data_IF_210952411356
#
_entry.id   IF_210952411356
#
_cell.length_a   1.000
_cell.length_b   1.000
_cell.length_c   1.000
_cell.angle_alpha   90.00
_cell.angle_beta   90.00
_cell.angle_gamma   90.00
#
_symmetry.space_group_name_H-M   'P 1'
#
loop_
_entity.id
_entity.type
_entity.pdbx_description
1 polymer ?
#
# COMPACT_ATOMS: atom_id res chain seq x y z
N UNK A 1 -4.61 19.59 -40.82
CA UNK A 1 -3.70 18.35 -40.87
C UNK A 1 -2.59 17.92 -40.13
N UNK A 2 -1.48 18.66 -40.07
CA UNK A 2 -0.47 18.55 -39.63
C UNK A 2 -0.11 18.23 -38.10
N UNK A 3 -1.16 18.32 -36.92
CA UNK A 3 -0.60 18.12 -35.33
C UNK A 3 -0.72 16.57 -35.33
N UNK A 4 -1.98 16.23 -36.09
CA UNK A 4 -2.07 14.39 -35.76
C UNK A 4 -1.19 13.64 -36.34
N UNK A 5 -0.31 13.69 -37.68
CA UNK A 5 0.87 13.08 -38.46
C UNK A 5 1.86 13.24 -37.77
N UNK A 6 2.15 14.33 -36.31
CA UNK A 6 3.66 13.66 -35.74
C UNK A 6 3.12 13.18 -34.43
N UNK A 7 2.16 13.19 -34.21
CA UNK A 7 1.52 11.80 -33.08
C UNK A 7 1.78 10.51 -33.28
N UNK A 8 1.05 10.53 -34.43
CA UNK A 8 1.27 9.00 -35.21
C UNK A 8 2.68 8.80 -35.84
N UNK A 9 3.94 9.70 -35.84
CA UNK A 9 5.11 9.68 -36.10
C UNK A 9 5.84 9.12 -34.69
N UNK A 10 5.55 10.14 -33.95
CA UNK A 10 6.27 9.76 -31.87
C UNK A 10 5.27 8.69 -31.94
N UNK A 11 4.04 7.82 -32.11
CA UNK A 11 3.78 6.72 -31.34
C UNK A 11 4.34 5.23 -32.30
N UNK A 12 4.54 5.73 -33.38
CA UNK A 12 5.34 4.82 -34.57
C UNK A 12 6.89 4.57 -34.17
N UNK A 13 7.44 5.69 -33.31
CA UNK A 13 9.01 6.04 -33.45
C UNK A 13 8.98 4.91 -31.30
N UNK A 14 7.81 5.23 -31.16
CA UNK A 14 7.95 4.86 -29.85
C UNK A 14 7.48 2.94 -29.83
N UNK A 15 6.52 2.98 -30.74
CA UNK A 15 6.40 1.21 -30.54
C UNK A 15 7.80 0.53 -31.43
N UNK A 16 8.33 1.17 -32.27
CA UNK A 16 9.53 0.88 -33.26
C UNK A 16 10.60 0.55 -32.22
N UNK A 17 10.94 1.65 -31.42
CA UNK A 17 11.91 1.83 -30.22
C UNK A 17 11.65 0.50 -28.88
N UNK A 18 10.57 0.27 -28.44
CA UNK A 18 10.08 -0.69 -27.40
C UNK A 18 10.22 -2.04 -28.42
N UNK A 19 9.78 -2.37 -29.65
CA UNK A 19 10.06 -4.00 -30.31
C UNK A 19 11.47 -3.96 -30.82
N UNK A 20 11.78 -3.10 -30.61
CA UNK A 20 13.46 -2.97 -31.15
C UNK A 20 14.33 -3.40 -29.35
N UNK A 21 13.61 -2.63 -28.51
CA UNK A 21 14.14 -2.95 -27.19
C UNK A 21 14.07 -4.88 -26.45
N UNK A 22 12.80 -5.31 -26.79
CA UNK A 22 12.20 -6.31 -26.95
C UNK A 22 12.92 -7.48 -27.45
N UNK A 23 13.29 -7.09 -28.96
CA UNK A 23 14.30 -7.91 -29.98
C UNK A 23 15.37 -7.77 -29.01
N UNK A 24 15.90 -6.61 -28.36
CA UNK A 24 17.28 -6.39 -28.37
C UNK A 24 17.40 -7.58 -26.99
N UNK A 25 16.50 -7.26 -26.09
CA UNK A 25 16.63 -8.43 -24.90
C UNK A 25 16.32 -9.73 -25.18
N UNK A 26 15.59 -9.91 -26.61
CA UNK A 26 15.95 -11.45 -26.86
C UNK A 26 17.20 -11.92 -27.69
N UNK A 27 17.91 -10.81 -28.16
CA UNK A 27 19.02 -11.55 -28.74
C UNK A 27 19.91 -11.57 -27.72
N UNK A 28 20.00 -10.55 -26.54
CA UNK A 28 21.17 -10.86 -25.69
C UNK A 28 21.37 -12.42 -24.65
N UNK A 29 19.84 -12.81 -24.96
CA UNK A 29 19.57 -14.00 -24.33
C UNK A 29 20.29 -15.03 -25.28
N UNK A 30 20.30 -14.92 -26.44
CA UNK A 30 20.69 -16.20 -26.87
C UNK A 30 22.05 -16.62 -27.55
N UNK A 31 24.16 -15.44 -27.21
CA UNK A 31 24.69 -16.24 -26.71
C UNK A 31 25.63 -15.47 -25.95
N UNK A 32 25.70 -17.02 -24.62
CA UNK A 32 26.90 -15.75 -23.48
C UNK A 32 28.13 -16.42 -23.96
N UNK A 33 29.27 -16.23 -24.54
CA UNK A 33 30.61 -16.24 -24.25
C UNK A 33 31.30 -15.12 -24.94
N UNK A 34 32.34 -14.34 -24.70
CA UNK A 34 33.38 -13.90 -25.14
C UNK A 34 33.52 -12.42 -24.72
N UNK A 35 35.11 -12.07 -23.55
CA UNK A 35 35.87 -11.04 -23.57
C UNK A 35 34.97 -10.03 -23.00
N UNK A 36 36.02 -9.67 -22.05
CA UNK A 36 36.35 -8.52 -21.01
C UNK A 36 36.74 -7.17 -21.65
N UNK A 37 36.47 -6.12 -21.54
CA UNK A 37 37.34 -4.78 -20.58
C UNK A 37 37.65 -3.89 -22.04
N UNK A 38 37.65 -2.36 -21.76
CA UNK A 38 38.77 -1.62 -21.15
C UNK A 38 38.27 0.21 -21.44
N UNK A 39 38.36 0.80 -20.39
CA UNK A 39 39.04 2.31 -20.31
C UNK A 39 38.10 3.54 -20.15
N UNK A 40 37.75 4.19 -19.72
CA UNK A 40 38.00 5.81 -19.27
C UNK A 40 38.04 6.55 -20.45
N UNK A 41 37.95 8.01 -20.45
CA UNK A 41 37.82 8.71 -19.82
C UNK A 41 37.46 9.98 -20.66
N UNK A 42 36.80 11.11 -20.06
CA UNK A 42 36.52 12.62 -20.04
C UNK A 42 35.98 13.00 -21.51
N UNK A 43 35.39 14.12 -21.25
CA UNK A 43 35.07 15.55 -21.88
C UNK A 43 34.84 16.14 -21.22
N UNK A 44 35.15 17.49 -20.70
CA UNK A 44 34.54 18.78 -19.97
C UNK A 44 34.30 19.89 -20.98
N UNK A 45 33.66 20.91 -20.38
CA UNK A 45 33.07 22.04 -20.95
C UNK A 45 31.81 22.19 -21.62
N UNK A 46 30.80 23.17 -21.07
CA UNK A 46 31.12 24.73 -20.66
C UNK A 46 29.47 25.06 -20.07
N UNK A 47 29.62 25.72 -19.80
CA UNK A 47 28.67 27.03 -18.70
C UNK A 47 28.08 28.05 -19.83
N UNK A 48 27.23 28.40 -19.67
CA UNK A 48 26.79 29.53 -19.47
C UNK A 48 25.23 30.15 -19.17
N UNK A 49 25.32 30.77 -17.60
CA UNK A 49 25.03 32.10 -17.16
C UNK A 49 23.60 32.03 -17.44
N UNK A 50 23.14 33.02 -16.25
CA UNK A 50 23.22 33.36 -14.63
C UNK A 50 22.03 33.77 -14.64
N UNK A 51 22.04 34.66 -13.15
CA UNK A 51 21.76 35.80 -12.81
C UNK A 51 20.52 35.39 -11.29
N UNK A 52 21.09 35.56 -10.12
CA UNK A 52 20.21 36.24 -8.92
C UNK A 52 18.79 36.15 -8.37
N UNK A 53 18.62 36.39 -7.36
CA UNK A 53 18.93 37.16 -6.16
C UNK A 53 18.35 36.31 -5.25
N UNK A 54 19.01 35.78 -3.62
CA UNK A 54 18.81 35.30 -2.65
C UNK A 54 18.63 36.88 -1.95
N UNK A 55 17.91 36.89 -0.97
CA UNK A 55 17.57 38.05 0.20
C UNK A 55 17.10 37.36 1.21
N UNK A 56 17.66 36.99 2.46
CA UNK A 56 17.48 36.17 3.70
C UNK A 56 16.63 36.87 4.34
N UNK A 57 15.74 35.96 4.98
CA UNK A 57 15.92 35.93 6.92
C UNK A 57 14.76 37.10 8.06
N UNK A 58 14.61 36.80 8.20
CA UNK A 58 14.41 37.19 9.95
C UNK A 58 12.21 37.62 10.58
N UNK A 59 11.85 36.43 10.73
CA UNK A 59 11.55 36.44 11.90
C UNK A 59 10.43 37.54 12.94
N UNK A 60 9.54 36.75 13.91
CA UNK A 60 8.85 38.19 15.05
C UNK A 60 7.21 38.28 14.81
N UNK A 61 6.76 38.16 16.07
CA UNK A 61 5.38 38.27 16.52
C UNK A 61 5.12 39.70 16.23
N UNK A 62 3.66 39.87 16.13
CA UNK A 62 2.85 40.61 17.08
C UNK A 62 1.38 40.29 16.59
N UNK A 63 0.85 40.63 18.12
CA UNK A 63 -0.54 40.62 18.06
C UNK A 63 -1.50 41.31 18.13
N UNK A 64 -2.73 42.31 17.20
CA UNK A 64 -3.86 43.08 17.79
C UNK A 64 -5.04 42.79 16.76
N UNK A 65 -6.31 43.34 17.53
CA UNK A 65 -7.80 43.53 17.11
C UNK A 65 -8.15 44.68 16.56
N UNK A 66 -9.20 44.42 15.68
CA UNK A 66 -10.53 45.75 15.72
C UNK A 66 -11.31 45.45 14.03
N UNK A 67 -12.89 45.65 14.13
CA UNK A 67 -13.79 45.69 12.93
C UNK A 67 -14.05 47.06 13.44
N UNK A 68 -14.87 47.84 12.29
CA UNK A 68 -15.83 46.85 11.11
C UNK A 68 -16.12 48.33 10.06
N UNK A 69 -16.75 47.26 9.52
CA UNK A 69 -17.72 47.50 7.82
C UNK A 69 -17.85 48.92 7.60
N UNK A 70 -18.15 49.71 6.42
CA UNK A 70 -19.47 49.31 5.49
C UNK A 70 -19.38 49.05 3.87
N UNK A 71 -20.36 48.48 3.36
CA UNK A 71 -21.26 48.34 2.05
C UNK A 71 -21.90 50.02 1.67
N UNK A 72 -22.04 49.72 0.43
CA UNK A 72 -22.96 49.18 -0.58
C UNK A 72 -22.80 49.17 -2.39
N UNK A 73 -24.01 49.26 -3.21
CA UNK A 73 -25.07 48.19 -3.63
C UNK A 73 -24.77 47.34 -4.70
N UNK A 74 -25.43 46.27 -5.09
CA UNK A 74 -26.55 46.00 -5.02
C UNK A 74 -27.54 45.52 -6.51
N UNK A 75 -27.26 44.41 -7.38
CA UNK A 75 -28.43 43.98 -8.00
C UNK A 75 -28.23 42.96 -8.79
N UNK A 76 -29.08 41.79 -8.66
CA UNK A 76 -30.49 41.66 -8.58
C UNK A 76 -31.04 40.00 -8.69
N UNK A 77 -31.73 39.12 -7.84
CA UNK A 77 -32.94 38.41 -8.19
C UNK A 77 -32.53 37.03 -8.90
N UNK A 78 -33.40 35.66 -8.82
CA UNK A 78 -34.56 35.18 -7.81
C UNK A 78 -34.31 34.21 -7.38
N UNK A 79 -35.25 33.08 -6.79
CA UNK A 79 -35.11 31.75 -6.58
C UNK A 79 -36.55 31.81 -7.17
N UNK A 80 -36.16 29.98 -7.67
CA UNK A 80 -37.58 29.16 -6.99
C UNK A 80 -37.75 26.93 -6.48
N UNK A 81 -38.62 27.28 -5.81
CA UNK A 81 -38.64 25.94 -4.88
C UNK A 81 -39.52 25.33 -5.54
N UNK A 82 -39.65 23.41 -5.48
CA UNK A 82 -40.76 22.92 -5.47
C UNK A 82 -40.12 21.84 -5.10
N UNK A 83 -40.04 20.30 -4.25
CA UNK A 83 -41.51 19.71 -3.79
C UNK A 83 -41.30 18.35 -4.01
N UNK A 84 -40.65 17.54 -3.58
CA UNK A 84 -40.95 15.92 -4.02
C UNK A 84 -42.58 15.37 -2.57
N UNK A 85 -43.46 14.54 -3.77
CA UNK A 85 -43.96 13.68 -3.17
C UNK A 85 -44.58 12.42 -4.38
N UNK A 86 -43.80 10.94 -3.71
CA UNK A 86 -44.53 9.72 -4.01
C UNK A 86 -45.50 9.22 -5.20
N UNK A 87 -45.74 8.43 -5.59
CA UNK A 87 -46.40 6.85 -5.85
C UNK A 87 -46.08 6.16 -7.21
N UNK A 88 -46.10 4.59 -6.74
CA UNK A 88 -46.34 3.49 -7.61
C UNK A 88 -45.63 3.15 -8.64
N UNK A 89 -45.27 2.11 -9.14
CA UNK A 89 -45.47 1.76 -10.68
C UNK A 89 -44.48 0.54 -10.65
N UNK A 90 -45.25 -0.80 -10.34
CA UNK A 90 -44.63 -2.08 -11.04
C UNK A 90 -43.71 -2.36 -11.58
N UNK A 91 -43.60 -3.01 -11.33
CA UNK A 91 -42.33 -4.11 -11.59
C UNK A 91 -42.74 -5.42 -12.76
N UNK A 92 -42.25 -5.00 -13.81
CA UNK A 92 -42.92 -6.46 -14.96
C UNK A 92 -41.46 -6.58 -15.75
N UNK A 93 -41.18 -7.90 -15.53
CA UNK A 93 -40.14 -8.40 -16.59
C UNK A 93 -40.86 -9.17 -18.26
N UNK A 94 -40.04 -8.71 -19.01
CA UNK A 94 -40.19 -8.95 -20.18
C UNK A 94 -38.75 -9.91 -20.47
N UNK A 95 -38.39 -11.42 -20.34
CA UNK A 95 -37.75 -12.39 -20.82
C UNK A 95 -39.04 -12.71 -22.24
N UNK A 96 -38.25 -12.86 -23.02
CA UNK A 96 -38.58 -14.03 -24.54
C UNK A 96 -39.13 -13.30 -25.29
N UNK A 97 -38.23 -13.10 -26.60
CA UNK A 97 -38.80 -12.73 -27.99
C UNK A 97 -38.27 -14.54 -28.55
N UNK A 98 -38.53 -15.41 -28.56
CA UNK A 98 -38.41 -16.44 -29.58
C UNK A 98 -39.86 -16.72 -30.28
N UNK A 99 -39.93 -16.19 -31.40
CA UNK A 99 -40.96 -16.21 -32.57
C UNK A 99 -40.75 -18.02 -33.02
N UNK A 100 -41.71 -18.99 -32.74
CA UNK A 100 -42.13 -20.07 -33.24
C UNK A 100 -43.13 -20.06 -34.85
N UNK A 101 -42.08 -20.57 -35.43
CA UNK A 101 -42.34 -20.81 -37.12
C UNK A 101 -43.78 -21.53 -36.64
N UNK A 102 -45.08 -21.17 -37.34
CA UNK A 102 -46.32 -21.89 -37.45
C UNK A 102 -45.92 -22.39 -38.67
N UNK A 103 -46.14 -23.73 -38.39
CA UNK A 103 -46.74 -24.57 -40.32
C UNK A 103 -48.01 -24.18 -40.90
N UNK A 104 -47.91 -22.97 -41.67
CA UNK A 104 -49.40 -23.05 -42.46
C UNK A 104 -49.39 -24.09 -43.27
N UNK A 105 -49.63 -25.33 -43.12
CA UNK A 105 -50.01 -26.15 -44.27
C UNK A 105 -51.36 -25.96 -45.24
N UNK A 106 -51.89 -25.39 -46.12
CA UNK A 106 -53.20 -25.14 -46.67
C UNK A 106 -53.03 -25.25 -48.28
N UNK A 107 -53.07 -26.66 -48.84
CA UNK A 107 -53.31 -27.18 -50.21
C UNK A 107 -54.21 -26.54 -50.91
N UNK A 108 -54.43 -26.15 -52.23
CA UNK A 108 -55.01 -26.11 -53.15
C UNK A 108 -54.33 -27.43 -54.11
N UNK A 109 -55.20 -28.13 -54.17
CA UNK A 109 -55.18 -29.05 -55.74
C UNK A 109 -55.53 -28.45 -57.03
N UNK A 110 -55.35 -28.48 -57.50
CA UNK A 110 -55.16 -28.65 -58.96
C UNK A 110 -54.73 -29.22 -59.99
N UNK A 111 -55.13 -30.27 -60.75
CA UNK A 111 -54.64 -30.72 -62.20
C UNK A 111 -53.58 -31.13 -63.01
N UNK A 112 -53.36 -32.08 -62.52
CA UNK A 112 -52.20 -32.86 -63.71
C UNK A 112 -51.87 -32.43 -64.83
N UNK A 113 -51.34 -31.96 -65.51
CA UNK A 113 -50.64 -31.71 -67.08
C UNK A 113 -49.46 -31.92 -67.34
N UNK A 114 -49.45 -33.33 -67.68
CA UNK A 114 -47.82 -34.17 -68.30
C UNK A 114 -47.66 -33.57 -69.85
N UNK A 115 -46.77 -32.61 -70.11
CA UNK A 115 -46.28 -33.03 -71.32
C UNK A 115 -44.88 -32.01 -71.25
N UNK A 116 -43.84 -32.32 -71.10
CA UNK A 116 -42.57 -31.95 -72.08
C UNK A 116 -41.27 -32.11 -71.18
N UNK A 117 -40.43 -32.61 -71.83
CA UNK A 117 -38.99 -33.00 -70.99
C UNK A 117 -38.09 -31.90 -71.05
N UNK A 118 -37.19 -32.03 -69.97
CA UNK A 118 -35.60 -31.43 -69.84
C UNK A 118 -35.31 -30.32 -70.18
N UNK A 119 -35.28 -29.12 -69.57
CA UNK A 119 -34.06 -28.46 -69.04
C UNK A 119 -33.26 -27.83 -67.99
N UNK A 120 -31.90 -28.68 -67.82
CA UNK A 120 -31.07 -28.58 -67.32
C UNK A 120 -31.31 -27.17 -66.40
N UNK A 121 -31.71 -27.70 -64.91
CA UNK A 121 -31.47 -26.58 -63.91
C UNK A 121 -29.81 -26.39 -63.40
N UNK A 122 -29.09 -25.57 -64.08
CA UNK A 122 -27.87 -25.07 -63.08
C UNK A 122 -28.03 -24.97 -61.81
N UNK A 123 -27.63 -25.83 -60.53
CA UNK A 123 -27.63 -25.51 -58.90
C UNK A 123 -26.80 -23.99 -58.84
N UNK A 124 -27.74 -22.91 -58.99
CA UNK A 124 -27.72 -21.70 -58.61
C UNK A 124 -26.19 -21.59 -57.25
N UNK A 125 -25.33 -22.11 -57.05
CA UNK A 125 -24.48 -21.37 -55.73
C UNK A 125 -25.19 -20.28 -55.19
N UNK A 126 -26.20 -20.31 -54.43
CA UNK A 126 -26.30 -19.20 -53.89
C UNK A 126 -25.19 -18.58 -53.14
N UNK A 127 -24.57 -17.28 -54.06
CA UNK A 127 -23.47 -16.40 -53.63
C UNK A 127 -23.39 -15.70 -51.92
N UNK A 128 -23.16 -16.98 -50.90
CA UNK A 128 -23.16 -16.38 -49.71
C UNK A 128 -22.20 -15.12 -49.75
N UNK A 129 -23.02 -13.99 -48.94
CA UNK A 129 -21.91 -12.77 -49.14
C UNK A 129 -20.23 -12.96 -48.43
N UNK A 130 -19.58 -12.04 -49.07
CA UNK A 130 -17.98 -12.44 -48.88
C UNK A 130 -17.39 -12.42 -47.90
N UNK A 131 -18.18 -11.59 -46.47
CA UNK A 131 -17.76 -11.63 -45.10
C UNK A 131 -17.94 -12.51 -44.27
N UNK A 132 -18.96 -13.54 -44.43
CA UNK A 132 -18.98 -15.16 -44.00
C UNK A 132 -18.36 -16.25 -44.52
N UNK A 133 -17.20 -15.69 -45.59
CA UNK A 133 -16.39 -17.01 -45.87
C UNK A 133 -15.34 -16.79 -44.72
N UNK A 134 -14.84 -17.97 -43.58
CA UNK A 134 -13.82 -17.84 -43.04
C UNK A 134 -12.52 -17.97 -43.66
N UNK A 135 -12.01 -16.50 -44.44
CA UNK A 135 -10.97 -16.03 -45.05
C UNK A 135 -9.80 -16.26 -44.01
N UNK A 136 -9.08 -17.26 -44.32
CA UNK A 136 -7.78 -16.71 -43.52
C UNK A 136 -7.14 -15.81 -43.10
N UNK A 137 -7.07 -14.65 -44.28
CA UNK A 137 -7.09 -13.45 -44.28
C UNK A 137 -7.76 -12.48 -43.16
N UNK A 138 -8.99 -13.00 -42.78
CA UNK A 138 -9.96 -12.11 -42.00
C UNK A 138 -9.37 -12.29 -40.50
N UNK A 139 -8.25 -13.41 -39.79
CA UNK A 139 -8.27 -13.87 -39.06
C UNK A 139 -6.70 -13.01 -38.68
N UNK A 140 -5.92 -12.20 -39.24
CA UNK A 140 -4.84 -11.70 -38.95
C UNK A 140 -5.08 -10.80 -37.75
N UNK A 141 -6.17 -10.23 -37.41
CA UNK A 141 -6.21 -9.46 -36.03
C UNK A 141 -6.50 -10.70 -34.94
N UNK A 142 -7.22 -11.35 -35.20
CA UNK A 142 -7.38 -12.91 -34.00
C UNK A 142 -5.62 -13.66 -33.91
N UNK A 143 -5.04 -13.62 -34.97
CA UNK A 143 -3.78 -14.42 -34.76
C UNK A 143 -2.97 -13.38 -34.16
N UNK A 144 -2.50 -12.04 -34.50
CA UNK A 144 -1.63 -10.94 -33.68
C UNK A 144 -2.28 -10.66 -32.06
N UNK A 145 -3.82 -10.94 -31.58
CA UNK A 145 -4.09 -11.47 -30.48
C UNK A 145 -3.39 -12.54 -29.85
N UNK A 146 -3.52 -13.49 -30.20
CA UNK A 146 -2.49 -14.98 -29.90
C UNK A 146 -1.72 -14.78 -29.25
N UNK A 147 -0.97 -14.10 -30.30
CA UNK A 147 0.86 -13.79 -30.60
C UNK A 147 1.13 -12.71 -29.03
N UNK A 148 0.15 -11.97 -28.74
CA UNK A 148 0.35 -11.23 -28.33
C UNK A 148 -0.11 -11.63 -26.88
N UNK A 149 -0.86 -12.24 -26.97
CA UNK A 149 -1.29 -13.08 -25.39
C UNK A 149 -0.36 -14.39 -25.12
N UNK A 150 0.36 -14.97 -26.28
CA UNK A 150 1.46 -15.97 -25.91
C UNK A 150 2.88 -15.35 -25.85
N UNK A 151 2.99 -14.11 -26.29
CA UNK A 151 4.43 -13.39 -25.73
C UNK A 151 4.01 -12.95 -24.15
N UNK A 152 2.52 -12.53 -23.91
CA UNK A 152 2.17 -12.35 -22.46
C UNK A 152 2.56 -13.23 -21.29
N UNK A 153 2.04 -14.08 -21.71
CA UNK A 153 2.68 -15.62 -21.42
C UNK A 153 4.24 -15.64 -21.11
N UNK A 154 4.72 -16.09 -22.17
CA UNK A 154 6.11 -16.59 -21.89
C UNK A 154 6.91 -15.21 -21.14
N UNK A 155 6.28 -14.44 -21.29
CA UNK A 155 6.59 -13.23 -20.06
C UNK A 155 6.43 -13.29 -18.54
N UNK A 156 5.48 -13.55 -18.57
CA UNK A 156 4.82 -13.92 -17.20
C UNK A 156 5.39 -15.33 -16.58
N UNK A 157 5.73 -16.54 -17.66
CA UNK A 157 6.30 -18.11 -16.63
C UNK A 157 7.82 -17.21 -16.65
N UNK A 158 8.48 -16.62 -17.47
CA UNK A 158 9.69 -16.70 -17.15
C UNK A 158 10.30 -15.13 -16.11
N UNK A 159 9.62 -14.23 -15.77
CA UNK A 159 9.26 -13.83 -14.89
C UNK A 159 8.91 -14.37 -13.24
N UNK A 160 8.08 -15.05 -13.38
CA UNK A 160 8.03 -15.82 -12.05
C UNK A 160 8.92 -16.62 -11.90
N UNK A 161 9.55 -17.66 -13.02
CA UNK A 161 10.46 -18.30 -12.65
C UNK A 161 11.98 -17.85 -11.79
N UNK A 162 12.19 -16.41 -12.74
CA UNK A 162 13.07 -15.73 -12.42
C UNK A 162 13.10 -14.96 -10.91
N UNK A 163 11.74 -14.19 -10.56
CA UNK A 163 11.72 -14.08 -9.55
C UNK A 163 12.09 -15.68 -8.06
N UNK A 164 11.10 -16.68 -8.38
CA UNK A 164 11.27 -17.51 -7.47
C UNK A 164 12.97 -18.52 -7.63
N UNK A 165 13.76 -18.13 -8.78
CA UNK A 165 14.98 -18.68 -8.60
C UNK A 165 15.94 -17.36 -7.53
N UNK A 166 15.22 -16.35 -8.08
CA UNK A 166 16.36 -15.12 -6.73
C UNK A 166 15.81 -15.59 -5.35
N UNK A 167 14.41 -15.57 -5.04
CA UNK A 167 14.41 -16.05 -3.74
C UNK A 167 14.81 -17.35 -3.04
N UNK A 168 14.92 -18.37 -3.76
CA UNK A 168 15.17 -19.86 -3.47
C UNK A 168 16.90 -19.45 -2.81
N UNK A 169 17.44 -19.14 -4.22
CA UNK A 169 18.90 -18.20 -4.09
C UNK A 169 19.37 -17.99 -2.65
N UNK A 170 18.46 -16.96 -2.47
CA UNK A 170 18.82 -16.19 -0.94
C UNK A 170 18.59 -17.27 0.13
N UNK A 171 17.26 -17.91 -0.18
CA UNK A 171 16.60 -18.82 0.77
C UNK A 171 18.12 -19.82 1.30
N UNK A 172 18.05 -20.42 0.46
CA UNK A 172 19.62 -21.66 0.42
C UNK A 172 20.65 -20.83 1.23
N UNK A 173 21.49 -19.62 0.45
CA UNK A 173 22.66 -19.42 1.53
C UNK A 173 22.51 -18.88 2.65
N UNK A 174 21.08 -18.46 3.18
CA UNK A 174 21.17 -17.83 4.18
C UNK A 174 20.71 -19.15 5.35
N UNK A 175 19.98 -20.06 5.10
CA UNK A 175 19.29 -21.12 5.84
C UNK A 175 20.18 -21.61 7.13
N UNK A 176 21.47 -21.49 6.64
CA UNK A 176 22.64 -22.40 7.78
C UNK A 176 22.40 -21.10 8.98
N UNK A 177 22.72 -19.90 8.71
CA UNK A 177 22.76 -18.52 9.20
C UNK A 177 21.51 -18.50 9.85
N UNK A 178 19.99 -18.84 9.84
CA UNK A 178 18.97 -19.10 10.10
C UNK A 178 18.74 -20.26 11.31
N UNK A 179 19.09 -21.41 10.53
CA UNK A 179 18.88 -22.69 11.62
C UNK A 179 20.10 -22.53 12.78
N UNK A 180 21.14 -21.64 12.66
CA UNK A 180 21.88 -21.24 13.62
C UNK A 180 21.27 -20.49 14.89
N UNK A 181 20.45 -19.74 14.85
CA UNK A 181 20.23 -18.56 15.53
C UNK A 181 19.08 -18.84 15.77
N UNK A 182 17.90 -19.83 15.51
CA UNK A 182 16.79 -19.96 15.92
C UNK A 182 16.23 -21.65 15.70
N UNK A 183 15.57 -22.03 16.35
CA UNK A 183 15.00 -23.63 16.85
C UNK A 183 13.57 -23.86 15.67
N UNK A 184 13.31 -22.94 15.16
CA UNK A 184 12.35 -22.91 14.30
C UNK A 184 12.35 -22.13 13.02
N UNK A 185 12.71 -21.88 11.81
CA UNK A 185 12.34 -21.80 10.71
C UNK A 185 11.89 -22.59 9.97
N UNK A 186 11.14 -21.45 8.89
CA UNK A 186 9.87 -21.86 8.36
C UNK A 186 8.58 -22.37 8.88
N UNK A 187 8.43 -21.25 10.15
CA UNK A 187 7.36 -22.06 10.66
C UNK A 187 6.12 -20.75 9.93
N UNK A 188 4.70 -21.95 9.99
CA UNK A 188 3.46 -20.96 9.45
C UNK A 188 2.56 -20.32 9.93
N UNK A 189 3.26 -20.46 11.15
CA UNK A 189 2.60 -19.83 12.07
C UNK A 189 1.37 -20.54 12.93
N UNK A 190 0.99 -21.48 11.96
CA UNK A 190 0.24 -22.53 12.38
C UNK A 190 0.63 -23.95 13.47
N UNK A 191 -0.27 -24.14 14.28
CA UNK A 191 0.22 -25.29 15.51
C UNK A 191 0.82 -26.63 14.28
N UNK A 192 0.79 -26.86 13.75
CA UNK A 192 1.44 -28.11 12.63
C UNK A 192 1.87 -26.87 11.42
N UNK A 193 3.28 -27.53 11.40
CA UNK A 193 3.88 -26.91 10.35
C UNK A 193 3.41 -27.60 8.99
N UNK A 194 2.79 -26.61 8.23
CA UNK A 194 1.86 -27.22 7.02
C UNK A 194 3.18 -27.42 5.38
N UNK A 195 3.62 -25.97 5.56
CA UNK A 195 5.20 -25.81 4.33
C UNK A 195 6.23 -25.56 5.22
N UNK A 196 7.28 -26.12 5.42
CA UNK A 196 8.73 -25.85 5.81
C UNK A 196 8.91 -25.33 4.90
N UNK A 197 9.37 -24.03 5.43
CA UNK A 197 10.51 -23.00 4.22
C UNK A 197 9.79 -22.06 3.66
N UNK A 198 10.21 -21.45 2.66
CA UNK A 198 9.76 -20.15 2.07
C UNK A 198 8.43 -20.21 1.26
N UNK A 199 7.64 -19.59 2.10
CA UNK A 199 6.43 -19.22 1.39
C UNK A 199 6.23 -18.45 0.40
N UNK A 200 5.50 -18.60 -0.81
CA UNK A 200 5.31 -17.60 -1.60
C UNK A 200 3.95 -17.43 -1.43
N UNK A 201 3.40 -16.07 -1.10
CA UNK A 201 2.53 -15.20 -0.70
C UNK A 201 1.85 -14.42 -2.08
N UNK A 202 2.77 -14.19 -2.83
CA UNK A 202 2.40 -13.75 -4.13
C UNK A 202 3.93 -13.97 -5.18
N UNK A 203 3.17 -14.01 -6.40
CA UNK A 203 4.34 -14.32 -7.69
C UNK A 203 6.05 -13.16 -7.63
N UNK A 204 5.78 -11.88 -6.72
CA UNK A 204 6.36 -11.09 -6.10
C UNK A 204 6.86 -10.47 -4.48
N UNK A 205 6.23 -11.41 -3.59
CA UNK A 205 6.10 -11.56 -2.77
C UNK A 205 6.53 -13.09 -2.06
N UNK A 206 8.08 -13.12 -1.22
CA UNK A 206 7.69 -14.70 -0.63
C UNK A 206 8.78 -13.90 0.95
N UNK A 207 7.99 -14.85 1.59
CA UNK A 207 8.08 -14.61 3.26
C UNK A 207 8.66 -15.99 3.95
N UNK A 208 9.14 -15.59 4.91
CA UNK A 208 9.89 -16.49 5.80
C UNK A 208 9.49 -16.10 6.96
N UNK A 209 9.14 -17.37 8.23
CA UNK A 209 9.23 -16.49 9.25
C UNK A 209 10.02 -17.61 10.07
N UNK A 210 10.79 -16.75 11.44
CA UNK A 210 11.35 -17.66 12.60
C UNK A 210 11.15 -17.34 13.46
N UNK A 211 11.23 -18.44 14.16
CA UNK A 211 10.73 -18.44 15.97
C UNK A 211 11.68 -18.81 16.82
N UNK A 212 11.84 -18.88 18.06
CA UNK A 212 12.55 -19.90 18.71
C UNK A 212 13.75 -19.44 19.06
N UNK A 213 14.19 -18.13 19.01
CA UNK A 213 15.43 -17.39 20.02
C UNK A 213 14.79 -16.51 21.37
N UNK A 214 15.00 -16.67 22.37
CA UNK A 214 14.49 -15.95 23.39
C UNK A 214 14.63 -14.49 23.33
N UNK A 215 15.19 -13.68 22.72
CA UNK A 215 15.41 -12.36 22.87
C UNK A 215 14.21 -11.98 21.42
N UNK A 216 13.27 -12.82 20.83
CA UNK A 216 13.15 -12.53 19.52
C UNK A 216 11.37 -13.06 19.89
N UNK A 217 10.17 -12.75 19.61
CA UNK A 217 8.47 -12.97 19.69
C UNK A 217 8.80 -14.29 18.55
N UNK A 218 8.86 -13.16 17.07
CA UNK A 218 8.98 -13.94 15.76
C UNK A 218 9.72 -12.89 15.12
N UNK A 219 10.45 -13.67 14.11
CA UNK A 219 11.22 -12.73 12.87
C UNK A 219 10.56 -13.21 11.69
N UNK A 220 10.03 -11.94 10.40
CA UNK A 220 9.58 -12.13 9.62
C UNK A 220 10.01 -11.52 8.54
N UNK A 221 10.61 -12.39 7.51
CA UNK A 221 11.84 -11.63 6.50
C UNK A 221 10.79 -11.99 5.24
N UNK A 222 10.56 -10.88 4.66
CA UNK A 222 10.17 -10.76 3.31
C UNK A 222 10.63 -9.95 2.58
N UNK A 223 10.71 -10.51 1.08
CA UNK A 223 11.04 -10.36 -0.39
C UNK A 223 10.33 -9.65 -1.18
N UNK A 224 10.19 -8.07 -1.57
CA UNK A 224 9.56 -7.88 -2.12
C UNK A 224 10.35 -7.75 -3.47
N UNK A 225 9.87 -8.65 -3.98
CA UNK A 225 10.45 -8.75 -5.39
C UNK A 225 10.13 -7.25 -6.51
N UNK A 226 10.44 -7.33 -8.15
CA UNK A 226 10.01 -6.64 -9.02
C UNK A 226 9.00 -7.57 -9.41
N UNK A 227 7.48 -6.50 -9.99
CA UNK A 227 6.86 -7.84 -10.69
C UNK A 227 7.38 -7.93 -12.28
N UNK A 228 8.33 -8.72 -12.41
CA UNK A 228 8.81 -9.13 -13.41
C UNK A 228 7.94 -10.20 -14.47
N UNK A 229 6.61 -10.56 -13.68
CA UNK A 229 6.02 -10.87 -14.74
C UNK A 229 4.32 -10.29 -14.98
N UNK A 230 4.26 -9.09 -14.86
CA UNK A 230 3.53 -8.37 -15.31
C UNK A 230 4.32 -6.83 -16.34
N UNK A 231 3.71 -7.18 -17.41
CA UNK A 231 4.44 -6.08 -19.09
C UNK A 231 4.06 -4.56 -18.30
N UNK A 232 2.87 -4.24 -17.75
CA UNK A 232 2.96 -2.89 -16.93
C UNK A 232 4.27 -2.41 -16.30
N UNK A 233 4.25 -3.23 -15.45
CA UNK A 233 5.15 -2.73 -14.27
C UNK A 233 6.76 -2.74 -14.79
N UNK A 234 6.47 -4.26 -15.78
CA UNK A 234 7.96 -3.80 -16.63
C UNK A 234 8.35 -2.50 -17.15
N UNK A 235 7.18 -2.08 -18.34
CA UNK A 235 7.30 -0.93 -18.44
C UNK A 235 7.70 0.28 -17.92
N UNK A 236 6.51 0.34 -16.66
CA UNK A 236 7.45 0.98 -15.42
C UNK A 236 8.60 1.15 -14.57
N UNK A 237 8.69 0.13 -14.32
CA UNK A 237 10.24 -0.01 -13.78
C UNK A 237 11.57 0.21 -14.91
N UNK A 238 10.64 0.01 -16.60
CA UNK A 238 12.03 0.64 -17.46
C UNK A 238 11.93 2.30 -17.40
N UNK A 239 10.92 2.83 -17.09
CA UNK A 239 10.95 4.53 -17.10
C UNK A 239 11.75 4.90 -15.55
N UNK A 240 11.34 3.92 -14.73
CA UNK A 240 11.54 4.15 -13.33
C UNK A 240 12.05 3.26 -12.35
N UNK A 241 13.43 2.98 -12.75
CA UNK A 241 14.62 1.87 -12.07
C UNK A 241 13.96 1.90 -10.55
N UNK A 242 13.63 0.50 -9.94
CA UNK A 242 13.79 0.32 -8.40
C UNK A 242 14.47 -0.84 -8.61
N UNK A 243 14.68 -1.58 -7.10
CA UNK A 243 15.56 -2.39 -6.58
C UNK A 243 14.64 -3.16 -6.30
N UNK A 244 15.02 -4.60 -5.98
CA UNK A 244 14.40 -5.70 -4.78
C UNK A 244 14.72 -5.73 -3.98
N UNK A 245 14.01 -5.91 -3.21
CA UNK A 245 13.75 -5.30 -1.48
C UNK A 245 13.65 -6.54 -0.58
N UNK A 246 14.16 -6.54 0.67
CA UNK A 246 14.53 -7.48 1.64
C UNK A 246 14.19 -6.90 3.00
N UNK A 247 12.20 -7.27 3.48
CA UNK A 247 12.53 -6.46 4.46
C UNK A 247 12.57 -7.68 5.56
N UNK A 248 13.39 -6.96 6.71
CA UNK A 248 13.28 -7.95 8.05
C UNK A 248 12.28 -7.61 8.93
N UNK A 249 11.40 -7.95 9.36
CA UNK A 249 10.43 -7.88 10.60
C UNK A 249 10.86 -8.49 11.55
N UNK A 250 11.34 -8.17 12.94
CA UNK A 250 11.47 -8.80 14.14
C UNK A 250 10.77 -8.08 15.32
N UNK A 251 9.67 -8.97 15.84
CA UNK A 251 8.90 -8.59 16.96
C UNK A 251 9.68 -8.88 18.10
N UNK A 252 10.25 -7.84 18.81
CA UNK A 252 10.90 -8.45 20.37
C UNK A 252 10.19 -8.29 21.45
N UNK A 253 10.96 -9.21 22.44
CA UNK A 253 10.02 -9.62 23.63
C UNK A 253 9.48 -8.30 24.61
N UNK A 254 8.53 -8.23 25.37
CA UNK A 254 8.11 -6.75 26.06
C UNK A 254 9.68 -6.37 27.13
N UNK A 255 10.51 -7.28 27.02
CA UNK A 255 11.19 -6.88 28.45
C UNK A 255 12.99 -6.91 27.26
N UNK A 256 12.97 -6.88 26.45
CA UNK A 256 14.23 -6.56 25.64
C UNK A 256 14.48 -5.06 25.43
N UNK A 257 13.60 -4.72 24.84
CA UNK A 257 13.44 -3.53 24.28
C UNK A 257 13.07 -1.87 25.39
N UNK A 258 13.81 -1.19 26.30
CA UNK A 258 13.21 0.22 26.49
C UNK A 258 12.60 1.37 25.97
N UNK A 259 12.15 1.98 26.21
CA UNK A 259 11.31 2.61 25.81
C UNK A 259 11.90 3.74 24.70
N UNK A 260 12.06 3.66 23.14
CA UNK A 260 12.73 4.67 22.35
C UNK A 260 11.90 4.46 21.50
N UNK A 261 12.38 5.54 20.19
CA UNK A 261 11.84 5.14 18.53
C UNK A 261 13.63 5.78 18.08
N UNK A 262 13.70 5.00 17.55
CA UNK A 262 14.97 5.29 16.70
C UNK A 262 15.10 5.01 14.84
N UNK A 263 14.84 5.37 14.26
CA UNK A 263 14.90 5.40 12.63
C UNK A 263 16.02 5.81 11.69
N UNK A 264 17.35 5.22 11.13
CA UNK A 264 18.09 6.06 10.59
C UNK A 264 17.72 5.08 8.60
N UNK A 265 17.71 6.41 7.62
CA UNK A 265 17.26 5.70 6.17
C UNK A 265 18.07 6.83 5.43
N UNK A 266 17.88 6.00 3.97
CA UNK A 266 17.77 7.28 3.52
C UNK A 266 16.94 8.20 3.18
N UNK A 267 17.35 9.65 2.11
CA UNK A 267 16.73 10.74 2.21
C UNK A 267 15.78 9.84 1.63
N UNK A 268 15.58 9.66 0.46
CA UNK A 268 14.13 9.10 -0.33
C UNK A 268 13.13 9.02 0.54
N UNK A 269 13.55 7.60 1.70
CA UNK A 269 12.78 6.14 2.50
C UNK A 269 12.64 7.13 3.64
N UNK A 270 13.54 8.30 4.01
CA UNK A 270 13.43 8.83 5.13
C UNK A 270 11.59 9.83 4.92
N UNK A 271 11.79 10.41 3.71
CA UNK A 271 10.15 11.54 3.65
C UNK A 271 8.90 10.09 3.80
N UNK A 272 9.09 9.25 2.87
CA UNK A 272 8.24 8.25 3.07
C UNK A 272 8.03 7.86 4.50
N UNK A 273 8.86 7.58 5.59
CA UNK A 273 8.61 7.42 6.59
C UNK A 273 8.43 7.82 7.55
N UNK A 274 8.56 9.46 7.08
CA UNK A 274 7.82 10.75 8.17
C UNK A 274 6.38 10.48 7.73
N UNK A 275 6.03 10.23 6.98
CA UNK A 275 4.30 10.37 6.54
C UNK A 275 3.52 9.48 6.73
N UNK A 276 4.25 7.97 6.37
CA UNK A 276 4.02 6.55 6.48
C UNK A 276 3.76 6.36 7.77
N UNK A 277 4.54 6.01 9.18
CA UNK A 277 4.59 5.80 10.27
C UNK A 277 4.41 6.80 11.37
N UNK A 278 3.41 6.14 12.13
CA UNK A 278 2.57 6.87 13.04
C UNK A 278 3.74 7.48 14.51
N UNK A 279 4.86 6.41 14.69
CA UNK A 279 5.83 6.26 15.78
C UNK A 279 7.00 7.30 14.72
N UNK A 280 7.28 7.38 13.92
CA UNK A 280 8.23 8.55 13.52
C UNK A 280 7.83 9.77 13.64
N UNK A 281 6.13 10.03 13.21
CA UNK A 281 5.58 11.31 13.34
C UNK A 281 5.46 12.03 14.47
N UNK A 282 5.24 10.87 15.43
CA UNK A 282 4.58 11.42 16.52
C UNK A 282 5.96 11.41 17.84
N UNK A 283 6.92 10.92 17.72
CA UNK A 283 8.64 11.08 18.42
C UNK A 283 9.40 11.58 17.82
N UNK A 284 9.29 11.45 16.98
CA UNK A 284 11.04 11.60 15.95
C UNK A 284 10.11 13.13 14.87
N UNK A 285 10.03 14.13 15.01
CA UNK A 285 9.30 15.07 14.41
C UNK A 285 10.42 15.64 13.64
N UNK A 286 12.13 15.73 14.08
CA UNK A 286 12.47 16.23 13.50
C UNK A 286 13.64 15.77 12.96
N UNK A 287 14.23 15.51 11.98
CA UNK A 287 15.16 15.34 10.67
C UNK A 287 16.59 15.37 11.25
N UNK A 288 17.63 14.58 11.90
CA UNK A 288 19.07 15.27 12.07
C UNK A 288 19.97 14.32 10.83
N UNK A 289 20.99 15.18 11.15
CA UNK A 289 22.01 14.71 10.17
C UNK A 289 23.07 14.07 10.81
N UNK A 290 23.53 12.63 10.78
CA UNK A 290 23.89 11.62 11.47
C UNK A 290 25.04 11.59 11.89
N UNK A 291 25.50 12.60 11.10
CA UNK A 291 27.53 13.40 11.25
C UNK A 291 28.50 13.31 12.60
N UNK A 292 27.54 13.97 13.65
CA UNK A 292 27.39 13.64 14.84
C UNK A 292 27.57 12.36 15.76
N UNK A 293 27.46 11.38 14.64
CA UNK A 293 27.56 9.68 15.15
C UNK A 293 28.68 9.12 14.36
N UNK A 294 29.02 9.92 13.72
CA UNK A 294 30.45 9.39 12.77
C UNK A 294 30.02 8.36 11.40
N UNK A 295 28.39 9.11 10.96
CA UNK A 295 28.37 8.37 9.62
C UNK A 295 28.61 9.40 8.57
N UNK A 296 29.52 8.90 7.43
CA UNK A 296 30.04 9.98 6.52
C UNK A 296 28.96 9.79 4.96
N UNK A 297 28.07 9.38 5.47
CA UNK A 297 26.69 9.04 3.98
C UNK A 297 26.09 10.24 4.07
N UNK A 298 26.09 11.17 3.05
CA UNK A 298 25.35 12.50 3.13
C UNK A 298 24.12 11.92 2.51
N UNK A 299 23.75 10.60 2.39
CA UNK A 299 22.03 10.29 1.65
C UNK A 299 21.34 9.79 2.76
N UNK A 300 22.33 9.44 4.47
CA UNK A 300 21.28 8.92 5.49
C UNK A 300 20.81 10.31 6.36
N UNK A 301 20.01 9.86 7.07
CA UNK A 301 19.11 10.67 7.51
C UNK A 301 18.57 9.77 9.28
N UNK A 302 18.70 10.51 10.05
CA UNK A 302 18.42 10.27 11.58
C UNK A 302 17.02 10.66 12.02
N UNK A 303 16.17 10.01 12.31
CA UNK A 303 15.00 10.02 13.49
C UNK A 303 15.52 9.59 14.98
N UNK A 304 15.76 10.49 15.72
CA UNK A 304 15.66 9.67 17.23
C UNK A 304 14.84 10.90 18.30
N UNK A 305 14.34 10.13 19.23
CA UNK A 305 13.65 10.72 20.41
C UNK A 305 15.02 11.10 21.11
N UNK A 306 15.31 10.07 21.72
CA UNK A 306 16.63 9.76 22.75
C UNK A 306 17.45 9.75 21.97
N UNK A 307 19.02 10.80 22.52
CA UNK A 307 20.45 11.08 22.20
C UNK A 307 21.36 9.60 22.36
N UNK A 308 20.76 9.54 23.68
CA UNK A 308 21.36 7.92 24.59
C UNK A 308 21.26 7.06 23.58
N UNK A 309 20.09 6.35 23.28
CA UNK A 309 19.62 5.44 22.15
C UNK A 309 20.00 5.55 21.45
N UNK A 310 20.34 6.85 20.33
CA UNK A 310 21.11 6.69 18.59
C UNK A 310 22.58 6.26 19.51
N UNK A 311 23.24 6.94 20.42
CA UNK A 311 24.86 7.29 20.61
C UNK A 311 25.09 5.49 21.21
N UNK A 312 23.75 4.88 21.64
CA UNK A 312 24.35 3.74 22.11
C UNK A 312 24.36 2.38 20.70
N UNK A 313 23.00 2.99 19.93
CA UNK A 313 22.88 2.22 18.90
C UNK A 313 24.05 2.00 17.55
N UNK A 314 24.49 3.00 17.44
CA UNK A 314 25.33 3.74 16.37
C UNK A 314 27.19 3.41 17.31
N UNK A 315 27.43 2.58 17.39
CA UNK A 315 28.68 1.96 17.96
C UNK A 315 29.60 1.78 16.38
N UNK A 316 31.04 1.80 16.64
CA UNK A 316 31.96 2.02 15.66
C UNK A 316 31.60 0.44 14.68
N UNK A 317 30.98 -0.65 14.92
CA UNK A 317 30.74 -1.80 14.10
C UNK A 317 29.33 -1.32 13.31
N UNK A 318 28.42 -0.67 13.74
CA UNK A 318 27.59 -0.36 12.65
C UNK A 318 27.47 0.66 12.28
N UNK A 319 28.48 1.73 12.53
CA UNK A 319 29.18 2.40 12.03
C UNK A 319 29.49 2.52 10.35
N UNK A 320 30.91 1.50 10.56
CA UNK A 320 31.47 0.69 9.57
C UNK A 320 30.52 0.03 9.06
N UNK A 321 29.67 -0.53 8.87
CA UNK A 321 28.65 -1.39 8.30
C UNK A 321 27.72 -0.43 7.70
N UNK A 322 27.43 0.19 8.23
CA UNK A 322 26.15 1.54 7.79
C UNK A 322 27.42 2.27 6.54
N UNK A 323 28.37 2.81 6.43
CA UNK A 323 29.24 3.58 5.84
C UNK A 323 29.71 2.50 4.84
N UNK A 324 30.25 0.89 4.58
CA UNK A 324 30.48 0.20 3.71
C UNK A 324 29.48 0.02 3.12
N UNK A 325 27.82 -0.19 3.93
CA UNK A 325 26.76 -1.19 2.34
C UNK A 325 25.78 0.13 2.64
N UNK A 326 26.18 1.54 2.36
CA UNK A 326 25.04 2.61 2.22
C UNK A 326 24.07 2.14 1.22
N UNK A 327 24.64 1.79 0.04
CA UNK A 327 23.78 1.29 -1.00
C UNK A 327 23.12 -0.02 -0.62
N UNK A 328 23.29 -0.75 -0.15
CA UNK A 328 22.20 -1.31 0.42
C UNK A 328 21.07 -1.55 1.49
N UNK A 329 21.44 -0.57 2.04
CA UNK A 329 20.69 -0.39 3.47
C UNK A 329 19.57 0.89 3.32
N UNK A 330 18.41 0.72 2.74
CA UNK A 330 16.76 1.57 2.66
C UNK A 330 16.80 2.03 3.96
N UNK A 331 16.66 1.87 4.91
CA UNK A 331 16.37 1.96 6.61
C UNK A 331 16.25 0.80 7.21
N UNK A 332 16.89 1.56 8.90
CA UNK A 332 16.57 0.22 10.02
C UNK A 332 15.68 1.73 10.97
N UNK A 333 15.07 0.49 11.41
CA UNK A 333 13.42 1.17 12.20
C UNK A 333 13.24 0.55 13.86
N UNK A 334 13.41 1.28 14.71
CA UNK A 334 13.56 0.43 16.24
C UNK A 334 12.44 1.26 17.17
N UNK A 335 11.74 0.69 17.41
CA UNK A 335 10.45 1.60 17.99
C UNK A 335 9.44 0.65 18.61
N UNK A 336 9.51 0.98 19.93
CA UNK A 336 8.05 0.43 21.44
C UNK A 336 7.62 0.75 21.04
N UNK A 337 6.80 1.76 19.84
CA UNK A 337 5.55 1.77 19.51
C UNK A 337 5.35 2.33 18.22
N UNK A 338 5.23 1.17 17.51
CA UNK A 338 4.82 0.17 16.34
C UNK A 338 3.61 0.33 16.40
N UNK A 339 2.56 0.52 15.40
CA UNK A 339 1.22 0.50 15.76
C UNK A 339 0.53 0.03 13.92
N UNK A 340 1.68 -0.47 13.07
CA UNK A 340 1.73 -0.47 11.88
C UNK A 340 1.66 0.80 10.75
N UNK A 341 1.54 0.60 9.87
CA UNK A 341 1.88 1.37 8.54
C UNK A 341 0.41 2.76 8.99
N UNK A 342 0.56 3.84 8.62
CA UNK A 342 -0.83 4.76 9.07
C UNK A 342 -1.65 4.38 7.26
N UNK A 343 -3.01 4.11 8.21
CA UNK A 343 -3.92 3.46 7.27
C UNK A 343 -4.72 4.88 7.04
N UNK A 344 -4.27 5.66 5.79
CA UNK A 344 -5.27 6.69 5.67
C UNK A 344 -6.79 6.89 5.29
N UNK A 345 -7.10 5.29 4.79
CA UNK A 345 -8.76 5.79 5.07
C UNK A 345 -9.22 5.78 6.46
N UNK A 346 -9.91 6.51 6.55
CA UNK A 346 -10.94 7.04 7.49
C UNK A 346 -11.72 6.54 8.63
N UNK A 347 -11.68 5.48 8.82
CA UNK A 347 -11.57 4.48 9.75
C UNK A 347 -11.47 5.08 10.88
N UNK A 348 -12.66 5.64 11.54
CA UNK A 348 -12.23 5.95 13.01
C UNK A 348 -11.77 5.55 14.19
N UNK A 349 -10.49 5.67 14.58
CA UNK A 349 -9.39 4.51 15.56
C UNK A 349 -10.12 5.38 17.31
N UNK A 350 -11.37 4.12 17.13
CA UNK A 350 -11.59 5.00 18.75
C UNK A 350 -10.69 4.06 19.69
N UNK A 351 -10.06 3.56 19.20
CA UNK A 351 -9.08 2.38 20.42
C UNK A 351 -8.17 2.75 20.12
N UNK A 352 -7.04 3.18 21.89
CA UNK A 352 -5.85 2.72 21.39
C UNK A 352 -5.27 1.88 20.55
N UNK A 353 -4.19 2.53 19.21
CA UNK A 353 -4.16 1.26 18.51
C UNK A 353 -2.95 0.55 19.46
N UNK A 354 -2.99 -0.99 18.78
CA UNK A 354 -1.89 -1.95 19.38
C UNK A 354 -0.62 -1.45 19.24
N UNK A 355 0.37 -1.45 19.93
CA UNK A 355 1.59 -0.66 20.03
C UNK A 355 2.65 -2.16 20.22
N UNK A 356 3.45 -2.27 19.42
CA UNK A 356 4.34 -3.58 19.45
C UNK A 356 6.08 -3.21 19.55
N UNK A 357 6.70 -3.80 20.03
CA UNK A 357 8.10 -3.39 20.17
C UNK A 357 9.13 -4.32 19.22
N UNK A 358 9.39 -2.98 17.97
CA UNK A 358 9.82 -4.30 16.70
C UNK A 358 11.10 -3.43 16.52
N UNK A 359 11.93 -4.17 15.59
CA UNK A 359 13.38 -3.64 14.64
C UNK A 359 13.00 -4.11 12.91
N UNK A 360 12.73 -3.00 12.33
CA UNK A 360 12.81 -3.54 10.96
C UNK A 360 13.76 -2.74 10.44
N UNK A 361 14.46 -3.60 9.34
CA UNK A 361 15.55 -3.47 9.05
C UNK A 361 15.07 -3.68 7.39
N UNK A 362 15.17 -2.62 6.21
CA UNK A 362 15.07 -2.64 4.82
C UNK A 362 16.31 -3.21 4.52
N UNK A 363 16.40 -3.37 3.24
CA UNK A 363 17.97 -3.48 2.39
C UNK A 363 17.54 -3.81 1.06
N UNK A 364 18.32 -3.06 0.20
CA UNK A 364 17.77 -3.21 -1.36
C UNK A 364 18.36 -4.43 -1.75
N UNK A 365 18.15 -5.32 -2.52
CA UNK A 365 18.86 -6.31 -3.38
C UNK A 365 19.22 -5.78 -4.73
N UNK A 366 20.10 -6.18 -5.20
CA UNK A 366 20.56 -5.65 -6.34
C UNK A 366 20.50 -6.27 -7.38
N UNK A 367 19.75 -6.20 -8.68
CA UNK A 367 19.52 -6.13 -9.45
C UNK A 367 20.00 -7.73 -10.19
N UNK A 368 21.44 -7.84 -9.72
CA UNK A 368 22.20 -8.65 -10.32
C UNK A 368 22.42 -10.11 -9.56
N UNK A 369 21.32 -10.37 -8.70
CA UNK A 369 21.17 -11.41 -8.06
C UNK A 369 21.97 -13.09 -8.29
N UNK A 370 22.30 -13.02 -9.55
CA UNK A 370 22.98 -14.10 -10.42
C UNK A 370 24.54 -13.84 -9.55
N UNK A 371 25.34 -12.84 -9.19
CA UNK A 371 26.68 -12.95 -8.50
C UNK A 371 26.30 -13.81 -7.24
N UNK A 372 26.95 -15.00 -6.84
CA UNK A 372 27.16 -15.08 -5.63
C UNK A 372 27.97 -13.92 -4.52
N UNK A 373 28.93 -13.08 -5.27
CA UNK A 373 29.17 -12.05 -4.60
C UNK A 373 28.26 -10.95 -3.81
N UNK A 374 27.42 -10.87 -4.46
CA UNK A 374 26.13 -10.06 -4.26
C UNK A 374 25.26 -10.45 -3.05
N UNK A 375 24.84 -11.77 -2.90
CA UNK A 375 24.32 -12.46 -2.04
C UNK A 375 25.76 -12.72 -0.54
N UNK A 376 26.65 -13.42 -1.09
CA UNK A 376 27.82 -12.39 0.45
C UNK A 376 27.68 -11.83 1.09
N UNK A 377 27.65 -10.26 -0.10
CA UNK A 377 27.56 -8.78 0.62
C UNK A 377 26.77 -8.60 1.15
N UNK A 378 25.32 -9.53 1.41
CA UNK A 378 24.41 -8.92 2.44
C UNK A 378 24.84 -10.18 3.77
N UNK A 379 25.23 -10.90 3.95
CA UNK A 379 25.40 -12.04 4.83
C UNK A 379 25.53 -10.68 6.16
N UNK A 380 26.90 -10.10 5.84
CA UNK A 380 27.35 -9.02 7.17
C UNK A 380 26.05 -8.30 7.64
N UNK A 381 25.24 -8.05 6.85
CA UNK A 381 24.35 -6.87 7.16
C UNK A 381 22.94 -7.60 7.91
N UNK A 382 22.36 -8.89 7.69
CA UNK A 382 21.91 -9.65 8.57
C UNK A 382 22.11 -10.13 9.93
N UNK A 383 23.86 -10.38 9.70
CA UNK A 383 24.83 -10.54 11.39
C UNK A 383 24.81 -9.56 12.28
N UNK A 384 24.68 -8.32 11.55
CA UNK A 384 24.32 -7.09 11.82
C UNK A 384 23.24 -6.76 12.48
N UNK A 385 21.97 -7.37 11.88
CA UNK A 385 20.37 -7.01 12.35
C UNK A 385 20.54 -7.85 13.82
N UNK A 386 21.25 -9.24 13.96
CA UNK A 386 21.55 -10.42 14.83
C UNK A 386 22.19 -9.30 16.37
N UNK A 387 23.32 -8.85 15.61
CA UNK A 387 24.02 -7.82 16.96
C UNK A 387 23.50 -7.00 17.56
N UNK A 388 22.51 -6.42 16.77
CA UNK A 388 21.55 -5.17 16.91
C UNK A 388 20.66 -6.00 18.21
N UNK A 389 19.83 -6.77 18.11
CA UNK A 389 18.85 -7.41 18.61
C UNK A 389 19.86 -7.74 20.07
N UNK A 390 20.67 -8.87 20.14
CA UNK A 390 21.49 -8.43 21.17
C UNK A 390 22.41 -7.62 21.76
N UNK A 391 22.17 -6.27 21.25
CA UNK A 391 22.80 -5.33 21.72
C UNK A 391 21.69 -4.66 22.82
N UNK A 392 20.35 -4.29 21.94
CA UNK A 392 19.17 -4.07 22.20
C UNK A 392 19.05 -4.61 23.70
N UNK A 393 18.57 -6.11 23.66
CA UNK A 393 18.81 -6.51 25.17
C UNK A 393 19.84 -6.00 26.45
N UNK A 394 20.91 -5.26 26.27
CA UNK A 394 21.50 -4.85 26.93
C UNK A 394 21.35 -3.27 27.28
N UNK A 395 20.91 -3.19 26.60
CA UNK A 395 20.63 -1.62 26.65
C UNK A 395 19.32 -1.00 27.93
N UNK A 396 20.17 -0.14 28.26
CA UNK A 396 19.08 0.31 29.46
C UNK A 396 19.18 1.67 28.87
N UNK A 397 17.99 2.72 29.55
CA UNK A 397 17.95 4.21 29.39
C UNK A 397 18.58 4.25 31.07
N UNK A 398 19.12 5.53 30.75
CA UNK A 398 19.31 6.10 32.11
C UNK A 398 18.25 6.78 32.97
N UNK A 399 18.01 6.62 33.89
CA UNK A 399 16.95 7.36 34.71
C UNK A 399 16.32 8.73 34.38
N UNK A 400 17.08 9.58 34.03
CA UNK A 400 16.70 10.77 33.42
C UNK A 400 15.53 10.74 31.89
N UNK A 401 16.74 9.86 31.06
CA UNK A 401 16.37 9.93 29.47
C UNK A 401 14.74 8.72 29.55
N UNK A 402 14.41 7.74 30.59
CA UNK A 402 13.54 7.09 31.24
C UNK A 402 12.16 7.58 31.50
N UNK A 403 12.45 8.22 32.73
CA UNK A 403 11.36 9.22 33.07
C UNK A 403 10.78 10.62 31.67
N UNK A 404 11.82 10.79 30.86
CA UNK A 404 11.64 11.70 29.61
C UNK A 404 10.72 11.31 28.14
N UNK A 405 11.11 9.64 28.19
CA UNK A 405 10.34 8.67 27.42
C UNK A 405 9.37 8.54 28.01
N UNK A 406 8.95 7.79 29.35
CA UNK A 406 7.73 7.84 29.44
C UNK A 406 6.50 9.01 29.90
N UNK A 407 6.89 10.17 30.15
CA UNK A 407 6.62 11.39 29.99
C UNK A 407 5.70 11.15 28.65
N UNK A 408 6.70 11.08 27.94
CA UNK A 408 5.99 11.16 26.12
C UNK A 408 5.04 10.46 25.54
N UNK A 409 5.29 9.12 26.30
CA UNK A 409 3.94 8.13 25.66
C UNK A 409 2.82 8.98 26.73
N UNK A 410 3.08 8.95 27.99
CA UNK A 410 1.97 9.77 28.63
C UNK A 410 1.47 10.70 28.16
N UNK A 411 1.91 11.98 27.48
CA UNK A 411 1.46 12.89 26.92
C UNK A 411 0.77 12.59 25.67
N UNK A 412 1.35 11.21 24.73
CA UNK A 412 0.78 11.27 23.74
C UNK A 412 -0.65 10.50 23.81
N UNK A 413 -0.26 9.42 24.94
CA UNK A 413 -1.90 9.00 25.72
C UNK A 413 -3.10 10.03 25.56
N UNK A 414 -2.58 10.97 26.47
CA UNK A 414 -3.57 12.13 26.69
C UNK A 414 -4.08 12.66 25.62
N UNK A 415 -3.42 12.61 24.65
CA UNK A 415 -3.50 13.34 23.39
C UNK A 415 -4.73 12.58 22.28
N UNK A 416 -4.06 11.56 22.55
CA UNK A 416 -5.24 10.44 21.83
C UNK A 416 -6.28 10.32 22.39
N UNK A 417 -6.33 10.32 24.17
CA UNK A 417 -8.08 10.39 24.29
C UNK A 417 -8.71 11.37 24.57
N UNK A 418 -7.96 12.79 24.49
CA UNK A 418 -8.47 13.91 24.04
C UNK A 418 -9.07 14.42 22.79
N UNK A 419 -8.21 13.97 21.77
CA UNK A 419 -8.85 13.99 20.54
C UNK A 419 -9.86 12.78 19.80
N UNK A 420 -9.99 11.93 20.65
CA UNK A 420 -10.73 10.46 20.37
C UNK A 420 -11.96 10.74 21.20
N UNK A 421 -12.34 11.43 22.42
CA UNK A 421 -12.94 12.24 23.20
C UNK A 421 -14.66 12.63 23.03
N UNK A 422 -14.58 13.27 22.30
CA UNK A 422 -16.00 13.87 21.04
C UNK A 422 -15.78 12.28 20.17
N UNK A 423 -15.35 11.97 19.36
CA UNK A 423 -16.09 11.34 18.38
C UNK A 423 -16.45 9.83 19.64
N UNK A 424 -15.99 9.88 20.61
CA UNK A 424 -16.56 8.62 21.56
C UNK A 424 -17.91 9.14 22.28
N UNK A 425 -18.07 10.32 22.25
CA UNK A 425 -19.32 10.59 23.27
C UNK A 425 -20.28 11.18 21.93
N UNK A 426 -19.93 11.43 20.76
CA UNK A 426 -20.86 11.35 19.89
C UNK A 426 -21.11 10.11 19.74
N UNK A 427 -20.38 8.70 19.08
CA UNK A 427 -20.78 8.23 18.88
C UNK A 427 -21.80 6.91 20.06
N UNK A 428 -21.11 7.27 21.21
CA UNK A 428 -21.92 6.82 22.46
C UNK A 428 -23.68 7.44 23.07
N UNK A 429 -23.49 8.56 22.10
CA UNK A 429 -25.11 9.59 21.98
C UNK A 429 -25.51 8.72 21.01
N UNK A 430 -25.11 8.33 19.87
CA UNK A 430 -25.97 7.93 18.49
C UNK A 430 -26.27 6.35 18.70
N UNK A 431 -25.62 5.40 19.49
CA UNK A 431 -25.89 4.30 20.27
C UNK A 431 -26.67 4.49 21.23
N UNK A 432 -27.41 5.64 22.17
CA UNK A 432 -28.20 5.89 23.00
C UNK A 432 -29.63 6.19 22.28
N UNK A 433 -29.13 7.04 21.44
CA UNK A 433 -30.34 7.45 20.19
C UNK A 433 -31.30 6.46 19.38
N UNK A 434 -30.68 5.57 18.79
CA UNK A 434 -30.37 4.68 18.22
C UNK A 434 -31.62 3.54 19.06
N UNK A 435 -31.01 3.42 20.28
CA UNK A 435 -31.57 2.08 21.25
C UNK A 435 -32.94 2.83 21.47
N UNK A 436 -33.09 4.12 21.52
CA UNK A 436 -34.28 4.86 22.16
C UNK A 436 -35.29 4.93 21.01
N UNK A 437 -34.91 4.94 19.58
CA UNK A 437 -35.88 4.85 18.56
C UNK A 437 -36.33 3.26 18.40
N UNK A 438 -35.40 2.46 18.26
CA UNK A 438 -35.88 1.03 18.56
C UNK A 438 -36.84 0.65 19.31
N UNK A 439 -36.20 1.29 21.12
CA UNK A 439 -37.60 0.57 21.83
C UNK A 439 -38.84 1.49 21.32
N UNK A 440 -38.68 2.93 20.96
CA UNK A 440 -40.47 3.72 20.88
C UNK A 440 -41.02 2.66 19.81
N UNK A 441 -40.04 2.37 18.58
CA UNK A 441 -40.43 1.33 17.26
C UNK A 441 -41.52 -0.17 18.02
N UNK A 442 -40.70 -0.53 18.84
CA UNK A 442 -41.15 -1.54 19.57
C UNK A 442 -42.55 -1.68 20.34
N UNK A 443 -42.22 -0.80 20.85
CA UNK A 443 -43.74 -0.08 21.66
C UNK A 443 -44.33 0.45 20.54
N UNK A 444 -44.32 0.76 19.83
CA UNK A 444 -44.95 1.10 18.72
C UNK A 444 -45.63 -0.13 17.74
N UNK A 445 -45.10 -0.71 17.46
CA UNK A 445 -45.81 -2.12 17.27
C UNK A 445 -46.19 -3.32 18.32
N UNK A 446 -46.07 -3.02 19.56
CA UNK A 446 -47.05 -3.76 20.47
C UNK A 446 -48.52 -3.11 20.34
N UNK A 447 -49.50 -4.22 20.27
CA UNK A 447 -50.76 -4.50 19.80
C UNK A 447 -51.20 -4.19 21.28
N UNK A 448 -51.00 -3.87 22.60
CA UNK A 448 -51.55 -3.61 23.88
C UNK A 448 -51.84 -2.80 24.08
N UNK A 449 -53.29 -1.91 24.29
CA UNK A 449 -53.36 -0.81 24.74
C UNK A 449 -52.88 -0.42 25.83
N UNK A 450 -53.13 -0.95 26.94
CA UNK A 450 -52.72 -0.80 28.23
C UNK A 450 -51.22 -0.68 28.63
N UNK A 451 -50.76 -1.68 27.89
CA UNK A 451 -49.33 -1.64 28.04
C UNK A 451 -48.42 0.06 27.61
N UNK A 452 -49.38 0.19 26.26
CA UNK A 452 -48.87 1.59 25.43
C UNK A 452 -48.63 2.93 26.98
N UNK A 453 -49.97 3.17 27.38
CA UNK A 453 -50.56 3.86 27.98
C UNK A 453 -49.48 4.31 29.78
N UNK A 454 -49.10 2.36 29.87
CA UNK A 454 -48.28 2.74 30.77
C UNK A 454 -46.75 3.05 30.77
N UNK A 455 -46.24 3.03 29.33
CA UNK A 455 -45.00 2.82 29.03
C UNK A 455 -44.68 4.57 28.45
N UNK A 456 -45.94 5.08 28.20
CA UNK A 456 -45.84 6.86 27.94
C UNK A 456 -45.69 7.68 28.86
N UNK A 457 -46.46 6.85 30.12
CA UNK A 457 -46.84 7.83 31.23
C UNK A 457 -45.29 7.74 32.41
N UNK A 458 -44.62 6.46 31.88
CA UNK A 458 -43.51 6.63 32.48
C UNK A 458 -42.02 6.79 31.62
N UNK A 459 -41.91 7.74 30.32
CA UNK A 459 -41.61 8.16 29.23
C UNK A 459 -41.35 9.61 29.87
N UNK A 460 -43.27 10.04 29.89
CA UNK A 460 -42.99 11.66 30.17
C UNK A 460 -42.88 11.60 31.57
N UNK A 461 -42.76 11.13 32.41
CA UNK A 461 -42.06 11.38 33.87
C UNK A 461 -40.87 11.28 33.79
N UNK A 462 -39.99 10.55 33.08
CA UNK A 462 -38.59 10.60 32.70
C UNK A 462 -38.26 11.60 32.36
N UNK A 463 -38.79 12.65 31.02
CA UNK A 463 -38.37 13.94 30.66
C UNK A 463 -38.61 14.74 31.13
N UNK A 464 -39.83 14.87 32.42
CA UNK A 464 -39.98 15.72 33.15
C UNK A 464 -38.83 15.42 34.20
N UNK A 465 -38.19 14.98 34.90
CA UNK A 465 -37.18 14.43 35.62
C UNK A 465 -36.27 15.16 35.12
N UNK A 466 -35.75 15.12 34.00
CA UNK A 466 -34.51 15.24 32.57
C UNK A 466 -34.65 17.19 32.30
N UNK A 467 -36.14 17.63 32.40
CA UNK A 467 -35.73 19.00 32.46
C UNK A 467 -36.11 19.77 33.23
N UNK A 468 -35.67 19.14 34.34
CA UNK A 468 -35.39 20.11 35.93
C UNK A 468 -33.61 20.01 35.89
N UNK A 469 -33.41 21.60 36.04
CA UNK A 469 -31.93 21.38 36.06
C UNK A 469 -31.54 20.87 37.53
N UNK A 470 -30.62 20.13 37.34
CA UNK A 470 -29.78 19.91 38.91
C UNK A 470 -28.87 21.40 39.31
N UNK A 471 -29.49 21.59 40.11
CA UNK A 471 -28.67 22.83 41.00
C UNK A 471 -27.05 22.32 41.19
N UNK A 472 -25.60 22.34 41.16
CA UNK A 472 -24.46 22.21 41.37
C UNK A 472 -24.45 23.00 43.04
N UNK A 473 -24.48 22.17 43.95
CA UNK A 473 -24.03 23.56 45.12
C UNK A 473 -22.77 23.35 45.10
N UNK A 474 -22.32 24.83 44.98
CA UNK A 474 -20.86 25.18 45.12
C UNK A 474 -20.79 24.89 46.34
N UNK A 475 -19.93 24.32 46.93
CA UNK A 475 -19.09 24.01 48.37
C UNK A 475 -18.22 25.48 48.63
N UNK A 476 -18.99 25.97 48.99
CA UNK A 476 -18.00 27.33 49.33
C UNK A 476 -16.83 26.87 50.74
N UNK A 477 -15.51 26.60 50.43
CA UNK A 477 -14.54 26.30 51.25
C UNK A 477 -13.87 27.20 51.89
N UNK A 478 -14.69 27.11 53.42
CA UNK A 478 -14.15 28.15 54.40
C UNK A 478 -13.01 28.22 54.97
N UNK A 479 -12.33 29.33 54.81
CA UNK A 479 -10.67 29.85 54.88
C UNK A 479 -10.03 29.08 56.09
#
# INVERSE_FOLDING_TARGET
MGKLFNINRLAYFLLSNITLALIFELCIILPSTNASKLSAQDTIEDNEFAEFEDIEDDSEEFTSQIKPTPSPPSQNEQQANSKVDENDGIVEDDEDEFETVRDDDDQPQDKINLNEPSKNNDLKITKIPLHLRANWESYYLEFLLIFGLFLYFIIFVNGRAKNFNIANSWYEQNLEVLEYNFSLVGDDGKKEIENQGLIKETENIYSLWCSGRNSIEAMQIEMHLLKRQDLFSIIVNYFKPSNDKLIVKTSLNADVLDNFVFCIANRKSAIRLSKEMNDIVTFCPERKLPEKYGITSENMVLFNEIGEAASFILDAKVISLLNKYEDLIEYIHISDQYSGVRNTDETQITNLPEVKKILIASFNLSNNTKSEEETDRMKPLIQMLFYLVDKLKRFRLSRESKVKSDRNRQKMQKLFLQSTHLQRQELAQAKREEKRRVEKERMLQESDPEKQRRWEEKEYKREMKRKVPKMKQLKVKAM
#
